data_IF_808082872246
#
_entry.id   IF_808082872246
#
_cell.length_a   1.000
_cell.length_b   1.000
_cell.length_c   1.000
_cell.angle_alpha   90.00
_cell.angle_beta   90.00
_cell.angle_gamma   90.00
#
_symmetry.space_group_name_H-M   'P 1'
#
loop_
_entity.id
_entity.type
_entity.pdbx_description
1 polymer ?
#
# COMPACT_ATOMS: atom_id res chain seq x y z
N UNK A 1 -50.60 4.07 21.00
CA UNK A 1 -49.94 4.31 21.43
C UNK A 1 -48.36 3.07 22.20
N UNK A 2 -49.03 1.94 22.33
CA UNK A 2 -48.09 0.62 22.39
C UNK A 2 -46.83 0.43 21.65
N UNK A 3 -46.86 0.70 20.35
CA UNK A 3 -46.27 -0.07 19.06
C UNK A 3 -44.98 1.50 18.54
N UNK A 4 -45.51 2.97 19.26
CA UNK A 4 -44.08 3.78 19.44
C UNK A 4 -43.32 3.72 20.55
N UNK A 5 -43.33 3.29 21.60
CA UNK A 5 -42.62 2.74 22.59
C UNK A 5 -41.45 1.75 21.97
N UNK A 6 -42.33 0.78 21.56
CA UNK A 6 -41.63 -0.54 21.37
C UNK A 6 -40.27 -0.10 20.43
N UNK A 7 -40.89 0.51 19.70
CA UNK A 7 -39.67 1.31 18.26
C UNK A 7 -38.78 1.87 18.95
N UNK A 8 -38.97 3.26 19.94
CA UNK A 8 -37.60 3.44 20.86
C UNK A 8 -36.69 2.50 21.18
N UNK A 9 -37.81 1.89 22.23
CA UNK A 9 -37.06 0.63 22.68
C UNK A 9 -35.59 -0.38 21.50
N UNK A 10 -36.27 -0.44 20.62
CA UNK A 10 -35.15 -1.44 19.71
C UNK A 10 -34.47 -0.36 19.15
N UNK A 11 -34.60 0.93 18.69
CA UNK A 11 -33.60 1.89 18.45
C UNK A 11 -32.34 2.25 19.54
N UNK A 12 -32.70 2.38 20.38
CA UNK A 12 -32.19 2.77 21.97
C UNK A 12 -30.96 0.90 22.54
N UNK A 13 -31.63 0.12 21.79
CA UNK A 13 -30.89 -1.38 21.80
C UNK A 13 -29.57 -1.06 20.64
N UNK A 14 -30.26 -0.69 19.69
CA UNK A 14 -29.11 -0.91 18.29
C UNK A 14 -28.26 0.09 18.21
N UNK A 15 -28.74 1.43 19.21
CA UNK A 15 -27.54 2.03 19.20
C UNK A 15 -26.32 1.56 20.38
N UNK A 16 -27.15 1.47 21.23
CA UNK A 16 -26.12 0.55 22.65
C UNK A 16 -25.14 -0.65 21.70
N UNK A 17 -25.72 -1.33 21.06
CA UNK A 17 -24.91 -2.50 20.04
C UNK A 17 -23.75 -1.98 19.79
N UNK A 18 -24.11 -0.67 18.74
CA UNK A 18 -23.29 -0.34 17.79
C UNK A 18 -22.42 0.21 18.73
N UNK A 19 -22.36 1.18 19.65
CA UNK A 19 -21.29 1.63 20.73
C UNK A 19 -20.32 1.23 21.17
N UNK A 20 -21.26 -0.28 21.40
CA UNK A 20 -20.24 -1.44 22.46
C UNK A 20 -19.38 -1.83 21.24
N UNK A 21 -19.78 -2.05 19.74
CA UNK A 21 -19.10 -2.81 18.68
C UNK A 21 -17.98 -1.67 18.50
N UNK A 22 -18.79 -0.62 18.31
CA UNK A 22 -17.08 0.80 18.07
C UNK A 22 -16.06 0.13 19.46
N UNK A 23 -16.97 0.37 20.82
CA UNK A 23 -15.28 0.40 21.76
C UNK A 23 -14.85 -0.68 21.76
N UNK A 24 -15.49 -2.04 21.58
CA UNK A 24 -14.32 -3.02 21.35
C UNK A 24 -13.76 -3.03 19.83
N UNK A 25 -13.68 -2.87 18.99
CA UNK A 25 -13.10 -2.51 17.78
C UNK A 25 -11.87 -1.46 18.42
N UNK A 26 -12.35 -0.48 19.36
CA UNK A 26 -10.93 0.37 19.59
C UNK A 26 -10.16 -0.04 20.37
N UNK A 27 -11.09 -0.92 21.25
CA UNK A 27 -9.68 -1.25 22.09
C UNK A 27 -9.03 -2.82 21.86
N UNK A 28 -9.30 -3.65 20.53
CA UNK A 28 -8.96 -4.57 19.85
C UNK A 28 -7.02 -3.34 19.06
N UNK A 29 -7.95 -2.57 18.42
CA UNK A 29 -6.82 -1.43 17.81
C UNK A 29 -5.45 -0.88 18.86
N UNK A 30 -6.57 -0.74 20.08
CA UNK A 30 -5.54 0.35 20.95
C UNK A 30 -4.43 -1.03 21.95
N UNK A 31 -4.52 -2.09 21.73
CA UNK A 31 -3.60 -3.32 22.43
C UNK A 31 -2.89 -3.82 21.08
N UNK A 32 -3.09 -3.23 19.91
CA UNK A 32 -2.34 -3.61 19.18
C UNK A 32 -1.12 -2.66 18.59
N UNK A 33 -1.25 -1.80 19.36
CA UNK A 33 -0.28 -0.02 19.18
C UNK A 33 0.88 -0.20 19.32
N UNK A 34 1.39 -1.23 20.06
CA UNK A 34 2.94 -1.72 20.26
C UNK A 34 3.36 -2.73 19.66
N UNK A 35 2.21 -3.44 18.74
CA UNK A 35 3.32 -4.87 18.25
C UNK A 35 3.62 -4.42 16.80
N UNK A 36 2.78 -3.75 15.80
CA UNK A 36 3.37 -3.30 14.88
C UNK A 36 4.33 -2.62 14.65
N UNK A 37 4.85 -1.57 15.48
CA UNK A 37 6.09 -1.04 15.70
C UNK A 37 7.14 -1.74 16.40
N UNK A 38 7.02 -3.06 17.68
CA UNK A 38 7.63 -3.77 17.88
C UNK A 38 8.13 -4.95 16.82
N UNK A 39 7.52 -5.24 15.80
CA UNK A 39 8.01 -6.25 14.51
C UNK A 39 8.61 -5.14 13.56
N UNK A 40 8.32 -4.50 13.51
CA UNK A 40 9.70 -3.26 12.48
C UNK A 40 10.43 -3.18 13.13
N UNK A 41 10.96 -2.70 14.21
CA UNK A 41 12.20 -2.89 14.87
C UNK A 41 13.02 -3.83 15.03
N UNK A 42 12.19 -4.93 14.56
CA UNK A 42 12.58 -6.49 14.46
C UNK A 42 13.37 -7.04 13.39
N UNK A 43 12.43 -6.02 12.43
CA UNK A 43 12.67 -6.30 11.11
C UNK A 43 13.59 -5.25 10.37
N UNK A 44 14.45 -3.94 11.19
CA UNK A 44 15.47 -3.68 10.67
C UNK A 44 16.15 -3.95 11.35
N UNK A 45 16.24 -4.32 12.27
CA UNK A 45 17.32 -4.81 13.22
C UNK A 45 18.21 -6.19 12.36
N UNK A 46 17.10 -7.05 11.95
CA UNK A 46 17.31 -8.19 11.30
C UNK A 46 18.25 -7.73 10.06
N UNK A 47 17.87 -6.60 8.95
CA UNK A 47 17.88 -5.84 7.43
C UNK A 47 19.66 -5.38 7.97
N UNK A 48 19.67 -4.46 9.29
CA UNK A 48 20.91 -3.83 9.23
C UNK A 48 21.93 -5.48 9.46
N UNK A 49 22.06 -6.32 10.61
CA UNK A 49 22.84 -7.33 10.57
C UNK A 49 22.92 -8.23 9.37
N UNK A 50 21.66 -8.39 8.77
CA UNK A 50 22.05 -9.02 7.54
C UNK A 50 22.99 -7.77 6.10
N UNK A 51 22.74 -6.54 5.79
CA UNK A 51 23.71 -5.60 5.33
C UNK A 51 24.85 -5.91 6.08
N UNK A 52 25.26 -5.72 7.30
CA UNK A 52 26.46 -6.00 7.66
C UNK A 52 27.59 -7.00 7.39
N UNK A 53 26.95 -8.23 7.37
CA UNK A 53 27.36 -9.43 6.76
C UNK A 53 27.52 -9.79 5.62
N UNK A 54 26.85 -8.81 4.59
CA UNK A 54 27.40 -8.76 3.58
C UNK A 54 27.91 -7.14 3.01
N UNK A 55 28.76 -6.55 3.54
CA UNK A 55 29.75 -5.29 3.16
C UNK A 55 29.08 -4.40 2.64
N UNK A 56 27.41 -4.39 2.89
CA UNK A 56 26.90 -3.42 1.99
C UNK A 56 26.39 -2.54 3.33
N UNK A 57 26.16 -1.12 2.87
CA UNK A 57 25.82 0.15 4.18
C UNK A 57 24.29 -0.05 4.46
N UNK A 58 23.51 -0.29 5.54
CA UNK A 58 22.40 -0.56 5.90
C UNK A 58 21.25 0.39 5.29
N UNK A 59 21.41 1.86 5.07
CA UNK A 59 20.64 3.25 4.17
C UNK A 59 20.84 2.70 2.82
N UNK A 60 21.21 1.71 1.96
CA UNK A 60 21.42 1.76 0.70
C UNK A 60 20.40 0.62 0.74
N UNK A 61 19.52 0.05 1.83
CA UNK A 61 18.80 -1.46 1.65
C UNK A 61 16.94 -0.47 2.49
N UNK A 62 16.13 -0.05 0.99
CA UNK A 62 14.54 0.16 1.68
C UNK A 62 13.93 -0.54 2.34
N UNK A 63 13.57 -0.73 3.27
CA UNK A 63 12.43 -1.26 4.00
C UNK A 63 10.91 -1.24 3.61
N UNK A 64 10.27 -1.60 2.48
CA UNK A 64 8.70 -1.57 2.22
C UNK A 64 8.00 -2.06 3.45
N UNK A 65 6.98 -1.92 4.16
CA UNK A 65 6.00 -1.99 4.97
C UNK A 65 4.78 -2.65 3.99
N UNK A 66 4.74 -3.78 3.93
CA UNK A 66 3.78 -4.47 2.95
C UNK A 66 2.17 -4.15 3.69
N UNK A 67 0.89 -3.40 3.80
CA UNK A 67 -0.18 -3.66 4.31
C UNK A 67 -1.20 -3.97 4.04
N UNK A 68 -1.06 -4.77 2.76
CA UNK A 68 -2.53 -5.57 2.28
C UNK A 68 -3.29 -5.66 3.24
N UNK A 69 -4.29 -5.79 3.17
CA UNK A 69 -5.34 -6.57 4.22
C UNK A 69 -4.98 -5.62 5.99
N UNK A 70 -4.29 -5.06 5.95
CA UNK A 70 -4.39 -4.07 7.18
C UNK A 70 -5.08 -2.90 7.47
N UNK A 71 -5.55 -2.93 8.99
CA UNK A 71 -6.35 -1.70 9.08
C UNK A 71 -5.87 -0.29 9.17
N UNK A 72 -5.99 0.82 8.74
CA UNK A 72 -5.63 1.95 8.93
C UNK A 72 -5.26 2.44 10.48
N UNK A 73 -5.33 1.78 11.26
CA UNK A 73 -4.96 1.88 12.51
C UNK A 73 -3.54 0.91 12.62
N UNK A 74 -3.11 0.58 12.15
CA UNK A 74 -1.98 -0.82 12.05
C UNK A 74 -1.18 -0.19 11.18
N UNK A 75 -1.10 0.70 9.94
CA UNK A 75 -0.60 1.16 9.35
C UNK A 75 -0.01 2.48 10.40
N UNK A 76 -0.80 3.70 10.83
CA UNK A 76 -0.81 4.24 11.98
C UNK A 76 0.11 3.99 12.57
N UNK A 77 0.39 2.89 13.41
CA UNK A 77 1.15 2.16 14.48
C UNK A 77 2.41 2.50 14.05
N UNK A 78 2.92 1.77 12.68
CA UNK A 78 4.19 1.60 12.25
C UNK A 78 4.39 3.18 11.58
N UNK A 79 3.44 3.90 11.29
CA UNK A 79 3.91 5.80 10.84
C UNK A 79 4.80 5.80 12.31
N UNK A 80 3.93 5.94 13.28
CA UNK A 80 4.38 6.77 14.52
C UNK A 80 5.52 6.57 14.58
N UNK A 81 5.80 5.18 14.90
CA UNK A 81 7.04 4.44 15.04
C UNK A 81 8.16 5.07 14.18
N UNK A 82 7.91 5.78 13.17
CA UNK A 82 9.05 6.61 12.41
C UNK A 82 8.98 6.24 10.75
N UNK A 83 8.37 4.96 10.48
CA UNK A 83 8.71 4.42 8.96
C UNK A 83 7.26 5.54 8.35
N UNK A 84 8.02 5.49 6.61
CA UNK A 84 7.02 6.46 5.89
C UNK A 84 6.71 5.32 4.27
N UNK A 85 7.68 4.25 4.17
CA UNK A 85 7.76 3.76 2.64
C UNK A 85 6.74 2.05 3.15
N UNK A 86 4.95 2.50 2.47
CA UNK A 86 4.42 1.25 2.68
C UNK A 86 3.64 0.60 1.27
N UNK A 87 4.11 -0.12 1.19
CA UNK A 87 3.48 -1.30 -0.13
C UNK A 87 1.74 -1.84 -0.10
N UNK A 88 1.09 -1.63 -0.93
CA UNK A 88 -0.18 -1.75 -1.29
C UNK A 88 -0.96 -2.54 -2.68
N UNK A 89 -1.18 -3.76 -2.09
CA UNK A 89 -1.40 -4.96 -3.66
C UNK A 89 -2.57 -4.00 -4.41
N UNK A 90 -3.74 -3.92 -3.87
CA UNK A 90 -4.83 -3.06 -4.49
C UNK A 90 -5.02 -1.89 -4.57
N UNK A 91 -4.86 -1.26 -6.03
CA UNK A 91 -5.74 0.20 -5.84
C UNK A 91 -6.59 0.74 -5.06
N UNK A 92 -7.88 -0.29 -4.69
CA UNK A 92 -8.91 0.73 -4.19
C UNK A 92 -8.16 1.13 -2.35
N UNK A 93 -7.62 -0.37 -2.03
CA UNK A 93 -7.13 -0.15 -0.67
C UNK A 93 -6.36 0.81 -0.67
N UNK A 94 -5.03 0.60 -1.53
CA UNK A 94 -4.55 2.51 -1.43
C UNK A 94 -4.98 3.41 -1.31
N UNK A 95 -5.83 3.70 -2.53
CA UNK A 95 -6.63 5.20 -2.48
C UNK A 95 -7.28 5.63 -1.56
N UNK A 96 -8.22 4.34 -1.11
CA UNK A 96 -9.01 4.39 1.19
C UNK A 96 -7.98 4.78 1.91
N UNK A 97 -6.97 4.31 1.95
CA UNK A 97 -5.86 4.49 2.87
C UNK A 97 -5.14 5.48 2.60
N UNK A 98 -4.82 6.08 1.41
CA UNK A 98 -4.10 7.40 1.35
C UNK A 98 -4.51 8.58 1.95
N UNK A 99 -6.33 8.46 1.71
CA UNK A 99 -6.70 9.84 2.04
C UNK A 99 -7.47 9.56 3.71
N UNK A 100 -6.91 8.71 3.99
CA UNK A 100 -6.57 8.53 6.01
C UNK A 100 -5.58 8.80 6.58
N UNK A 101 -4.75 8.69 5.94
CA UNK A 101 -2.73 8.69 6.56
C UNK A 101 -2.34 9.87 6.24
N UNK A 102 -1.30 10.05 6.75
CA UNK A 102 -0.36 11.27 6.53
C UNK A 102 0.29 11.40 5.15
N UNK A 103 0.15 13.07 4.46
CA UNK A 103 0.75 12.59 3.13
C UNK A 103 2.45 12.50 2.55
N UNK A 104 2.91 12.81 3.69
CA UNK A 104 4.25 12.62 3.89
C UNK A 104 4.89 10.89 3.92
N UNK A 105 3.76 9.99 3.88
CA UNK A 105 3.99 8.75 3.57
C UNK A 105 4.41 8.39 2.21
N UNK A 106 5.14 7.78 1.70
CA UNK A 106 5.75 7.34 0.38
C UNK A 106 5.07 5.73 -0.06
N UNK A 107 4.10 5.53 -0.91
CA UNK A 107 3.30 4.95 -1.14
C UNK A 107 3.82 4.13 -2.25
N UNK A 108 4.00 2.71 -2.23
CA UNK A 108 4.57 1.50 -2.93
C UNK A 108 3.51 0.75 -3.68
N UNK A 109 3.53 0.28 -5.20
CA UNK A 109 2.41 0.11 -5.57
C UNK A 109 2.66 -1.37 -6.00
N UNK A 110 2.63 -2.52 -5.10
CA UNK A 110 3.65 -3.82 -6.17
C UNK A 110 1.91 -5.20 -6.31
N UNK A 111 0.94 -4.66 -6.53
CA UNK A 111 -0.02 -5.47 -7.24
C UNK A 111 0.23 -5.66 -8.99
N UNK A 112 -0.71 -6.14 -9.28
CA UNK A 112 -0.68 -6.26 -10.85
C UNK A 112 -1.29 -5.20 -11.08
N UNK A 113 -0.87 -4.36 -11.98
CA UNK A 113 -1.46 -2.95 -12.47
C UNK A 113 -2.49 -3.25 -13.30
N UNK A 114 -4.05 -3.32 -13.52
CA UNK A 114 -4.48 -3.38 -14.57
C UNK A 114 -4.68 -1.64 -15.40
N UNK A 115 -4.63 -1.51 -16.42
CA UNK A 115 -5.25 -0.66 -17.42
C UNK A 115 -6.10 0.34 -16.98
N UNK A 116 -6.90 -0.33 -16.54
CA UNK A 116 -8.52 0.41 -16.11
C UNK A 116 -8.20 1.37 -14.51
N UNK A 117 -7.10 0.61 -13.71
CA UNK A 117 -6.72 1.34 -12.40
C UNK A 117 -5.86 2.33 -12.24
N UNK A 118 -5.06 2.32 -13.62
CA UNK A 118 -3.69 3.50 -13.70
C UNK A 118 -4.21 5.07 -13.35
N UNK A 119 -5.69 5.28 -13.79
CA UNK A 119 -6.15 6.60 -13.61
C UNK A 119 -6.79 6.66 -11.79
N UNK A 120 -7.68 5.58 -11.22
CA UNK A 120 -7.94 5.67 -10.11
C UNK A 120 -7.01 5.46 -9.69
N UNK A 121 -5.54 4.98 -9.48
CA UNK A 121 -4.60 4.98 -8.40
C UNK A 121 -3.61 6.19 -8.40
N UNK A 122 -3.58 6.65 -9.57
CA UNK A 122 -2.62 8.13 -10.51
C UNK A 122 -3.55 9.01 -9.24
N UNK A 123 -4.49 9.24 -9.28
CA UNK A 123 -5.92 10.54 -9.09
C UNK A 123 -5.83 10.22 -7.31
N UNK A 124 -6.01 9.34 -6.98
CA UNK A 124 -6.05 9.00 -5.79
C UNK A 124 -5.36 8.92 -4.72
N UNK A 125 -4.27 8.40 -5.13
CA UNK A 125 -3.30 8.55 -4.32
C UNK A 125 -1.52 9.95 -4.54
N UNK A 126 -1.90 10.91 -4.42
CA UNK A 126 -0.94 12.19 -4.69
C UNK A 126 0.24 11.45 -4.28
N UNK A 127 0.37 11.08 -3.24
CA UNK A 127 2.15 10.77 -2.30
C UNK A 127 2.45 9.46 -2.73
N UNK A 128 2.22 8.52 -4.31
CA UNK A 128 2.32 7.42 -4.96
C UNK A 128 3.95 7.81 -5.25
N UNK A 129 4.58 7.21 -4.56
CA UNK A 129 6.51 6.84 -4.79
C UNK A 129 6.88 6.08 -5.92
N UNK A 130 6.34 5.03 -6.01
CA UNK A 130 6.86 4.18 -7.20
C UNK A 130 5.25 3.17 -7.16
N UNK A 131 5.49 2.16 -8.52
CA UNK A 131 5.11 0.70 -8.76
C UNK A 131 6.15 -0.23 -8.94
N UNK A 132 6.01 -0.97 -8.46
CA UNK A 132 7.10 -1.72 -8.51
C UNK A 132 6.31 -2.99 -9.57
N UNK A 133 5.69 -2.95 -9.89
CA UNK A 133 5.03 -4.34 -10.37
C UNK A 133 4.90 -3.94 -12.40
N UNK A 134 5.55 -3.66 -12.99
CA UNK A 134 5.45 -3.36 -14.09
C UNK A 134 5.71 -4.52 -15.16
N UNK A 135 4.71 -5.14 -15.66
CA UNK A 135 5.72 -6.08 -16.86
C UNK A 135 4.53 -5.88 -18.16
N UNK A 136 4.35 -4.92 -18.22
CA UNK A 136 3.19 -4.64 -19.86
C UNK A 136 3.21 -3.25 -20.21
N UNK A 137 4.06 -3.09 -21.36
CA UNK A 137 4.59 -2.38 -21.89
C UNK A 137 3.19 -0.89 -21.98
N UNK A 138 2.25 -1.30 -22.32
CA UNK A 138 1.05 -0.82 -22.61
C UNK A 138 0.59 -0.04 -21.74
N UNK A 139 1.15 -0.85 -19.95
CA UNK A 139 0.29 0.35 -19.39
C UNK A 139 1.58 0.70 -18.93
N UNK A 140 2.77 0.60 -18.95
CA UNK A 140 3.92 1.29 -18.47
C UNK A 140 3.48 2.81 -19.30
N UNK A 141 3.19 3.00 -20.87
CA UNK A 141 3.23 4.15 -22.24
C UNK A 141 1.53 5.04 -21.30
N UNK A 142 0.78 3.82 -20.92
CA UNK A 142 -0.46 4.76 -20.36
C UNK A 142 -0.48 5.07 -19.22
N UNK A 143 0.85 4.85 -17.89
CA UNK A 143 1.60 5.44 -16.28
C UNK A 143 1.49 6.72 -17.05
N UNK A 144 3.04 7.14 -18.08
CA UNK A 144 3.54 7.82 -18.30
C UNK A 144 2.34 8.95 -19.04
N UNK A 145 2.16 8.61 -19.83
CA UNK A 145 1.07 9.84 -20.50
C UNK A 145 0.17 10.19 -19.54
N UNK A 146 -0.49 9.87 -17.90
CA UNK A 146 -1.41 10.03 -17.32
C UNK A 146 -0.75 10.95 -16.58
N UNK A 147 0.59 10.92 -16.14
CA UNK A 147 1.49 11.60 -15.24
C UNK A 147 1.91 12.67 -15.75
N UNK A 148 2.05 13.08 -17.12
CA UNK A 148 2.08 14.04 -17.86
C UNK A 148 0.83 15.02 -17.83
N UNK A 149 0.33 14.15 -18.21
CA UNK A 149 -0.99 14.26 -18.52
C UNK A 149 -2.02 15.37 -16.73
N UNK A 150 -1.79 14.99 -15.59
CA UNK A 150 -2.10 15.26 -14.44
C UNK A 150 -1.00 16.15 -14.08
N UNK A 151 0.01 16.69 -14.76
CA UNK A 151 1.12 17.35 -14.29
C UNK A 151 2.28 17.21 -13.11
N UNK A 152 1.59 15.80 -12.52
CA UNK A 152 2.85 15.41 -11.72
C UNK A 152 4.25 14.83 -12.23
N UNK A 153 5.11 14.88 -10.71
CA UNK A 153 6.13 14.39 -10.94
C UNK A 153 6.20 13.05 -11.47
N UNK A 154 7.83 12.70 -12.30
CA UNK A 154 8.00 11.48 -12.27
C UNK A 154 7.78 9.99 -11.47
N UNK A 155 6.52 9.55 -12.09
CA UNK A 155 6.54 8.23 -11.40
C UNK A 155 7.96 7.46 -11.60
N UNK A 156 8.40 6.72 -10.21
CA UNK A 156 9.26 5.95 -10.32
C UNK A 156 8.82 4.62 -10.25
N UNK A 157 9.25 3.92 -11.24
CA UNK A 157 9.19 2.19 -11.77
C UNK A 157 9.44 1.24 -11.54
N UNK A 158 9.83 -0.01 -11.45
CA UNK A 158 10.41 -1.06 -11.29
C UNK A 158 9.60 -2.01 -12.23
N UNK A 159 10.64 -2.96 -13.00
CA UNK A 159 9.90 -3.90 -13.89
C UNK A 159 10.09 -5.47 -13.23
N UNK A 160 8.82 -5.89 -13.34
CA UNK A 160 8.96 -7.26 -12.56
C UNK A 160 9.37 -8.36 -13.42
N UNK A 161 10.25 -8.79 -12.89
CA UNK A 161 10.54 -10.46 -14.12
C UNK A 161 10.68 -11.48 -13.01
N UNK A 162 9.79 -12.48 -13.41
CA UNK A 162 9.72 -14.10 -13.59
C UNK A 162 10.82 -14.77 -12.98
N UNK A 163 11.16 -15.10 -12.10
CA UNK A 163 12.91 -15.59 -11.53
C UNK A 163 12.59 -17.16 -10.80
N UNK A 164 11.49 -17.77 -10.98
CA UNK A 164 10.70 -19.08 -10.54
C UNK A 164 11.20 -19.89 -11.77
N UNK A 165 11.41 -19.62 -13.24
CA UNK A 165 11.41 -20.93 -14.45
C UNK A 165 10.35 -21.69 -14.23
N UNK A 166 9.14 -21.31 -13.46
CA UNK A 166 7.78 -21.73 -13.78
C UNK A 166 6.79 -20.88 -14.54
N UNK A 167 6.07 -21.91 -15.33
CA UNK A 167 5.27 -20.88 -16.22
C UNK A 167 3.73 -20.16 -15.35
N UNK A 168 3.92 -19.78 -14.41
CA UNK A 168 2.53 -19.02 -13.75
C UNK A 168 2.35 -17.77 -14.25
N UNK A 169 1.06 -17.49 -14.83
CA UNK A 169 0.44 -16.64 -15.25
C UNK A 169 1.05 -15.47 -15.28
N UNK A 170 1.02 -14.93 -16.49
CA UNK A 170 1.10 -13.32 -16.63
C UNK A 170 2.60 -12.60 -16.06
N UNK A 171 3.14 -13.09 -16.20
CA UNK A 171 4.59 -12.46 -16.25
C UNK A 171 5.89 -12.73 -17.28
N UNK A 172 5.43 -12.66 -18.50
CA UNK A 172 6.13 -12.38 -19.93
C UNK A 172 6.94 -11.34 -20.31
N UNK A 173 7.95 -11.40 -19.50
CA UNK A 173 8.96 -10.67 -20.16
C UNK A 173 10.14 -12.21 -20.54
N UNK A 174 9.51 -12.55 -22.06
CA UNK A 174 10.59 -13.11 -22.89
C UNK A 174 11.14 -11.95 -23.68
N UNK A 175 12.67 -11.46 -23.22
CA UNK A 175 12.94 -9.94 -23.64
C UNK A 175 12.42 -9.38 -25.01
N UNK A 176 11.57 -8.42 -25.14
CA UNK A 176 11.17 -8.23 -26.49
C UNK A 176 10.66 -6.66 -26.30
N UNK A 177 10.98 -6.09 -25.40
CA UNK A 177 11.14 -4.62 -24.78
C UNK A 177 12.36 -3.64 -25.94
N UNK A 178 11.21 -3.13 -26.91
CA UNK A 178 12.05 -2.36 -27.63
C UNK A 178 13.17 -0.81 -27.13
N UNK A 179 14.15 -0.75 -27.56
CA UNK A 179 15.02 -0.11 -26.86
C UNK A 179 14.14 1.63 -26.73
N UNK A 180 13.45 1.48 -27.16
CA UNK A 180 12.54 3.05 -27.11
C UNK A 180 11.78 3.40 -25.45
N UNK A 181 11.27 2.23 -24.84
CA UNK A 181 10.79 2.29 -23.83
C UNK A 181 11.79 2.66 -22.20
N UNK A 182 12.88 1.93 -22.05
CA UNK A 182 14.12 2.22 -21.64
C UNK A 182 14.74 3.99 -21.49
N UNK A 183 14.34 4.79 -22.36
CA UNK A 183 14.29 6.45 -22.24
C UNK A 183 12.85 6.97 -21.66
N UNK A 184 12.21 6.49 -21.44
CA UNK A 184 10.43 6.47 -20.83
C UNK A 184 10.39 6.58 -18.95
N UNK A 185 11.47 5.60 -18.71
CA UNK A 185 11.55 5.33 -17.10
C UNK A 185 12.37 6.38 -16.71
#
# INVERSE_FOLDING_TARGET
>A
MKNQEHEEERKRRENHINEQVEAETMAASAATDGVAATALRSVIQRVHQAAERSGRPPDRIRIVAVSKTKPVSVIRQVYEAGHRCFGENYVQEIVEKAAQLPDDIEWHFIGNLQSNKVKPLLAGVPNLAMVESLDDEKIAGRLNRMVETMGKKRLKVLVQVNTSGEEYGECCIKCSWSHSCLSMI
#
